data_IF_927951288376
#
_entry.id   IF_927951288376
#
_cell.length_a   1.000
_cell.length_b   1.000
_cell.length_c   1.000
_cell.angle_alpha   90.00
_cell.angle_beta   90.00
_cell.angle_gamma   90.00
#
_symmetry.space_group_name_H-M   'P 1'
#
loop_
_entity.id
_entity.type
_entity.pdbx_description
1 polymer ?
#
# COMPACT_ATOMS: atom_id res chain seq x y z
N UNK A 1 -18.53 -16.04 -8.29
CA UNK A 1 -18.15 -16.31 -6.87
C UNK A 1 -17.71 -15.30 -6.74
N UNK A 2 -17.73 -14.57 -5.42
CA UNK A 2 -17.06 -13.26 -5.26
C UNK A 2 -15.16 -13.13 -4.72
N UNK A 3 -14.74 -12.73 -4.51
CA UNK A 3 -13.23 -12.79 -4.53
C UNK A 3 -13.11 -11.74 -3.23
N UNK A 4 -12.83 -12.20 -2.12
CA UNK A 4 -12.31 -11.01 -1.24
C UNK A 4 -11.32 -9.81 -1.62
N UNK A 5 -11.15 -8.97 -1.15
CA UNK A 5 -10.04 -7.61 -2.11
C UNK A 5 -9.34 -8.10 -1.13
N UNK A 6 -7.84 -8.21 -1.88
CA UNK A 6 -6.48 -8.57 -1.42
C UNK A 6 -6.15 -7.79 -0.55
N UNK A 7 -6.66 -6.33 -0.67
CA UNK A 7 -6.36 -5.39 0.36
C UNK A 7 -6.42 -5.61 1.75
N UNK A 8 -6.92 -7.15 1.99
CA UNK A 8 -7.37 -7.33 3.62
C UNK A 8 -8.19 -6.74 4.23
N UNK A 9 -9.18 -6.16 3.49
CA UNK A 9 -10.54 -5.48 4.19
C UNK A 9 -11.08 -6.32 4.81
N UNK A 10 -11.29 -7.58 3.62
CA UNK A 10 -12.17 -8.57 4.13
C UNK A 10 -13.73 -8.29 3.44
N UNK A 11 -13.83 -7.55 2.64
CA UNK A 11 -14.80 -6.94 2.12
C UNK A 11 -15.19 -7.87 0.24
N UNK A 12 -15.88 -8.20 -0.44
CA UNK A 12 -15.60 -8.61 -1.83
C UNK A 12 -14.67 -7.66 -2.50
N UNK A 13 -13.93 -7.92 -3.51
CA UNK A 13 -13.33 -6.67 -4.42
C UNK A 13 -13.71 -6.08 -5.05
N UNK A 14 -14.96 -6.46 -5.72
CA UNK A 14 -15.44 -5.50 -6.38
C UNK A 14 -16.59 -4.16 -5.48
N UNK A 15 -16.63 -4.27 -4.40
CA UNK A 15 -17.02 -3.33 -3.57
C UNK A 15 -15.87 -2.91 -2.60
N UNK A 16 -15.18 -3.05 -2.97
CA UNK A 16 -13.75 -2.46 -2.18
C UNK A 16 -12.59 -1.66 -3.35
N UNK A 17 -11.53 -2.27 -3.51
CA UNK A 17 -10.53 -1.34 -3.91
C UNK A 17 -10.89 -1.09 -6.11
N UNK A 18 -12.01 -2.05 -5.90
CA UNK A 18 -12.28 -2.12 -7.72
C UNK A 18 -12.46 -0.93 -7.81
N UNK A 19 -13.50 -0.10 -7.28
CA UNK A 19 -13.96 0.86 -7.15
C UNK A 19 -13.09 2.14 -7.50
N UNK A 20 -11.90 1.82 -7.38
CA UNK A 20 -10.88 3.16 -7.91
C UNK A 20 -10.02 2.82 -8.56
N UNK A 21 -9.56 1.18 -8.67
CA UNK A 21 -9.23 1.12 -9.88
C UNK A 21 -9.86 0.96 -11.59
N UNK A 22 -10.66 0.99 -11.05
CA UNK A 22 -11.07 0.98 -12.12
C UNK A 22 -12.22 2.57 -13.16
N UNK A 23 -11.44 3.33 -11.76
CA UNK A 23 -11.64 4.98 -11.73
C UNK A 23 -13.23 5.33 -11.97
N UNK A 24 -14.03 4.24 -11.72
CA UNK A 24 -15.25 4.64 -11.20
C UNK A 24 -15.79 5.73 -9.56
N UNK A 25 -14.52 5.57 -8.49
CA UNK A 25 -14.41 6.95 -7.39
C UNK A 25 -13.32 7.10 -7.44
N UNK A 26 -12.74 7.72 -6.76
CA UNK A 26 -11.39 8.30 -6.41
C UNK A 26 -11.54 8.06 -4.31
N UNK A 27 -10.44 7.77 -4.52
CA UNK A 27 -9.69 7.26 -3.03
C UNK A 27 -10.35 8.75 -2.20
N UNK A 28 -11.51 7.86 -1.22
CA UNK A 28 -11.68 9.12 -0.22
C UNK A 28 -10.46 9.68 0.91
N UNK A 29 -9.70 9.04 1.04
CA UNK A 29 -8.95 9.28 2.24
C UNK A 29 -7.17 8.15 2.36
N UNK A 30 -6.38 8.76 2.75
CA UNK A 30 -4.89 7.64 2.80
C UNK A 30 -5.27 6.52 2.52
N UNK A 31 -6.15 5.97 3.93
CA UNK A 31 -5.99 4.62 4.13
C UNK A 31 -6.57 3.64 2.69
N UNK A 32 -8.00 4.18 2.26
CA UNK A 32 -8.52 3.79 1.02
C UNK A 32 -7.39 3.83 -0.04
N UNK A 33 -6.88 4.97 -0.46
CA UNK A 33 -5.87 5.35 -1.72
C UNK A 33 -4.42 3.60 -1.33
N UNK A 34 -4.13 3.99 -0.18
CA UNK A 34 -2.90 2.81 0.28
C UNK A 34 -3.36 1.50 0.15
N UNK A 35 -5.06 1.19 0.44
CA UNK A 35 -5.03 -0.30 0.38
C UNK A 35 -5.37 -0.51 -1.25
N UNK A 36 -6.20 0.61 -2.10
CA UNK A 36 -6.19 0.60 -3.51
C UNK A 36 -4.94 0.21 -4.46
N UNK A 37 -3.84 1.15 -3.79
CA UNK A 37 -2.48 0.48 -4.54
C UNK A 37 -1.88 -1.03 -4.01
N UNK A 38 -1.91 -1.00 -3.46
CA UNK A 38 -1.46 -2.28 -2.70
C UNK A 38 -2.29 -3.41 -3.67
N UNK A 39 -3.80 -3.20 -3.77
CA UNK A 39 -4.32 -4.19 -5.16
C UNK A 39 -3.76 -3.76 -6.10
N UNK A 40 -3.46 -2.62 -7.13
CA UNK A 40 -2.48 -2.32 -8.06
C UNK A 40 -1.35 -3.11 -8.30
N UNK A 41 -0.84 -3.07 -6.90
CA UNK A 41 0.64 -4.12 -7.08
C UNK A 41 -0.11 -5.74 -7.89
N UNK A 42 -1.28 -6.28 -6.34
CA UNK A 42 -1.73 -7.90 -6.89
C UNK A 42 -2.00 -7.66 -8.57
N UNK A 43 -2.58 -6.46 -8.99
CA UNK A 43 -3.46 -6.99 -9.87
C UNK A 43 -2.25 -6.53 -11.46
N UNK A 44 -1.42 -5.66 -11.12
CA UNK A 44 -0.46 -5.31 -12.29
C UNK A 44 -0.51 -4.51 -13.09
N UNK A 45 -1.09 -3.58 -12.38
CA UNK A 45 -1.81 -2.31 -12.36
C UNK A 45 -0.88 -0.98 -12.75
N UNK A 46 0.46 -0.73 -13.26
CA UNK A 46 1.20 0.45 -13.32
C UNK A 46 -0.04 1.28 -13.39
N UNK A 47 -0.60 1.65 -14.51
CA UNK A 47 -0.80 3.03 -14.96
C UNK A 47 -2.05 3.64 -13.05
N UNK A 48 -2.49 2.82 -12.54
CA UNK A 48 -2.99 3.15 -11.29
C UNK A 48 -1.99 3.94 -10.20
N UNK A 49 -0.91 2.78 -9.75
CA UNK A 49 0.16 3.63 -9.40
C UNK A 49 0.55 4.96 -9.79
N UNK A 50 1.06 4.96 -11.04
CA UNK A 50 1.18 6.08 -11.35
C UNK A 50 0.70 7.70 -11.43
N UNK A 51 -1.02 7.48 -11.67
CA UNK A 51 -1.87 8.15 -11.70
C UNK A 51 -2.05 8.67 -10.23
N UNK A 52 -1.99 7.84 -9.27
CA UNK A 52 -2.05 8.00 -8.31
C UNK A 52 -0.79 8.55 -7.24
N UNK A 53 0.82 8.44 -7.88
CA UNK A 53 1.46 8.62 -6.94
C UNK A 53 1.60 10.92 -7.77
N UNK A 54 1.58 11.32 -6.66
CA UNK A 54 1.95 12.82 -6.83
C UNK A 54 2.80 13.12 -8.10
N UNK A 55 2.42 14.27 -8.71
CA UNK A 55 3.28 14.70 -9.71
C UNK A 55 4.91 14.97 -9.67
N UNK A 56 4.82 15.37 -8.44
CA UNK A 56 6.30 15.86 -8.42
C UNK A 56 7.25 15.13 -8.16
N UNK A 57 6.74 13.91 -8.04
CA UNK A 57 7.76 12.54 -8.16
C UNK A 57 8.38 12.53 -9.88
N UNK A 58 7.61 12.49 -10.43
CA UNK A 58 7.52 12.37 -12.34
C UNK A 58 7.28 10.73 -12.17
N UNK A 59 6.45 10.07 -11.47
CA UNK A 59 6.78 8.41 -11.41
C UNK A 59 5.95 7.77 -12.85
N UNK A 60 5.64 8.09 -13.91
CA UNK A 60 5.80 7.65 -15.35
C UNK A 60 7.49 7.54 -16.00
N UNK A 61 7.82 7.96 -15.19
CA UNK A 61 9.82 7.81 -15.64
C UNK A 61 10.33 6.48 -15.39
N UNK A 62 9.13 5.95 -14.08
CA UNK A 62 9.73 4.40 -13.53
C UNK A 62 8.76 3.34 -14.13
N UNK A 63 7.81 3.59 -14.86
CA UNK A 63 6.65 2.74 -15.68
C UNK A 63 7.64 1.62 -15.93
N UNK A 64 8.99 1.34 -16.50
CA UNK A 64 9.48 0.30 -17.14
C UNK A 64 9.78 -0.86 -15.91
N UNK A 65 10.17 0.09 -14.74
CA UNK A 65 10.86 -0.60 -13.32
C UNK A 65 9.54 -1.35 -12.86
N UNK A 66 8.78 -0.24 -12.71
CA UNK A 66 7.23 -0.70 -11.80
C UNK A 66 6.75 -1.88 -12.38
N UNK A 67 6.56 -1.72 -13.52
CA UNK A 67 6.42 -3.13 -14.32
C UNK A 67 7.07 -4.24 -14.51
N UNK A 68 8.88 -3.99 -14.67
CA UNK A 68 9.62 -5.36 -14.03
C UNK A 68 9.67 -5.95 -12.82
N UNK A 69 9.01 -5.38 -11.72
CA UNK A 69 8.68 -5.72 -10.40
C UNK A 69 7.49 -6.49 -10.30
N UNK A 70 7.10 -6.57 -11.52
CA UNK A 70 5.44 -7.24 -11.18
C UNK A 70 5.37 -8.83 -11.23
N UNK A 71 6.68 -9.10 -12.08
CA UNK A 71 7.02 -10.17 -12.70
C UNK A 71 7.67 -11.04 -11.54
N UNK A 72 8.26 -10.53 -10.14
CA UNK A 72 9.46 -11.41 -9.78
C UNK A 72 8.70 -11.08 -8.04
N UNK A 73 8.14 -10.69 -7.91
CA UNK A 73 7.12 -10.23 -6.54
C UNK A 73 5.91 -11.17 -6.80
N UNK A 74 5.69 -12.01 -5.88
CA UNK A 74 4.49 -11.95 -5.18
C UNK A 74 3.75 -11.65 -3.71
N UNK A 75 2.90 -11.23 -3.66
CA UNK A 75 2.22 -10.34 -2.48
C UNK A 75 1.16 -10.85 -1.98
N UNK A 76 1.79 -11.30 -0.67
CA UNK A 76 1.07 -12.46 0.25
C UNK A 76 0.10 -11.68 1.25
N UNK A 77 -0.04 -10.74 1.06
CA UNK A 77 -1.20 -9.76 1.94
C UNK A 77 -0.55 -8.25 2.68
N UNK A 78 -1.44 -7.42 2.93
CA UNK A 78 -1.36 -6.17 3.80
C UNK A 78 -2.08 -6.18 5.17
N UNK A 79 -1.06 -5.72 6.07
CA UNK A 79 -1.64 -5.34 7.52
C UNK A 79 -1.39 -4.17 7.48
N UNK A 80 -2.29 -3.37 7.97
CA UNK A 80 -1.79 -1.21 7.96
C UNK A 80 -2.43 -1.23 9.64
N UNK A 81 -1.21 -0.74 10.51
CA UNK A 81 -1.44 -0.64 11.78
C UNK A 81 -1.46 0.33 12.47
N UNK A 82 -1.62 1.89 11.59
CA UNK A 82 -1.59 2.92 11.90
C UNK A 82 -1.97 3.87 10.54
N UNK A 83 -2.87 4.76 11.05
CA UNK A 83 -3.41 5.55 9.67
C UNK A 83 -3.98 7.08 10.51
N UNK A 84 -3.01 8.06 9.70
CA UNK A 84 -3.67 9.40 10.76
C UNK A 84 -3.93 10.62 9.07
N UNK A 85 -4.71 11.14 9.79
CA UNK A 85 -4.74 12.64 9.01
C UNK A 85 -4.91 13.68 8.64
N UNK A 86 -4.37 14.63 8.48
CA UNK A 86 -4.52 16.01 9.14
C UNK A 86 -5.40 16.87 7.83
N UNK A 87 -6.79 17.42 8.26
CA UNK A 87 -7.23 18.21 7.21
C UNK A 87 -6.60 19.82 7.03
N UNK A 88 -6.39 20.15 8.13
CA UNK A 88 -5.38 21.33 8.23
C UNK A 88 -4.49 21.29 7.03
N UNK A 89 -3.37 20.56 6.92
CA UNK A 89 -2.54 20.53 6.16
C UNK A 89 -2.09 19.87 5.18
N UNK A 90 -3.42 19.24 4.58
CA UNK A 90 -3.59 17.96 3.25
C UNK A 90 -2.81 16.98 3.26
N UNK A 91 -2.65 16.37 4.52
CA UNK A 91 -1.12 15.34 4.20
C UNK A 91 -1.78 14.36 5.15
N UNK A 92 -2.02 13.16 5.40
CA UNK A 92 -2.16 11.94 5.66
C UNK A 92 -0.97 10.79 6.06
N UNK A 93 -0.69 10.11 6.78
CA UNK A 93 0.04 8.70 6.93
C UNK A 93 -0.71 7.60 6.98
N UNK A 94 -0.31 6.31 6.16
CA UNK A 94 -0.60 4.95 6.52
C UNK A 94 0.40 4.38 6.56
N UNK A 95 0.50 3.76 8.22
CA UNK A 95 1.69 2.89 8.37
C UNK A 95 1.47 1.25 8.15
N UNK A 96 2.21 0.34 7.64
CA UNK A 96 1.84 -0.78 7.17
C UNK A 96 3.01 -2.23 6.84
N UNK A 97 2.54 -3.19 6.40
CA UNK A 97 3.41 -4.11 6.68
C UNK A 97 3.20 -4.55 5.45
N UNK A 98 3.30 -4.90 4.41
CA UNK A 98 3.34 -5.88 2.78
C UNK A 98 4.44 -6.92 2.73
N UNK A 99 3.56 -8.01 3.10
CA UNK A 99 4.25 -9.23 3.10
C UNK A 99 4.07 -9.64 1.35
N UNK A 100 5.73 -10.29 0.79
CA UNK A 100 5.58 -10.64 -0.28
C UNK A 100 6.70 -11.88 -0.33
N UNK A 101 6.82 -12.44 -1.31
CA UNK A 101 7.72 -13.94 -1.91
C UNK A 101 8.25 -13.07 -3.31
N UNK A 102 9.58 -13.41 -2.96
CA UNK A 102 10.62 -12.70 -4.26
C UNK A 102 11.45 -14.25 -4.04
N UNK A 103 11.70 -14.45 -5.75
CA UNK A 103 12.61 -15.46 -5.89
C UNK A 103 12.65 -16.96 -5.07
N UNK A 104 10.83 -17.25 -4.53
CA UNK A 104 10.62 -17.77 -3.64
C UNK A 104 11.19 -17.91 -1.98
N UNK A 105 11.86 -16.33 -2.10
CA UNK A 105 12.27 -15.83 -0.30
C UNK A 105 11.13 -14.81 0.12
N UNK A 106 10.41 -15.39 1.11
CA UNK A 106 9.80 -14.79 2.38
C UNK A 106 10.19 -12.95 2.50
N UNK A 107 9.97 -11.97 2.71
CA UNK A 107 10.15 -10.50 3.05
C UNK A 107 8.61 -9.91 3.20
N UNK A 108 9.31 -8.77 3.56
CA UNK A 108 8.21 -7.61 4.57
C UNK A 108 8.76 -6.41 4.02
N UNK A 109 7.75 -5.44 3.89
CA UNK A 109 7.72 -4.13 3.57
C UNK A 109 7.17 -3.54 4.97
N UNK A 110 8.27 -2.82 5.67
CA UNK A 110 7.28 -1.91 6.50
C UNK A 110 7.60 -0.16 5.99
N UNK A 111 6.46 0.37 6.15
CA UNK A 111 6.60 1.59 5.58
C UNK A 111 5.76 2.69 6.33
N UNK A 112 5.89 3.87 6.68
CA UNK A 112 5.10 4.94 7.31
C UNK A 112 4.89 5.84 5.92
N UNK A 113 3.86 5.46 5.17
CA UNK A 113 3.51 5.88 3.77
C UNK A 113 3.25 7.62 4.10
N UNK A 114 3.45 8.70 3.38
CA UNK A 114 3.14 9.93 3.28
C UNK A 114 2.11 10.14 2.27
N UNK A 115 1.10 10.71 2.37
CA UNK A 115 0.21 11.18 1.68
C UNK A 115 -0.14 12.49 1.22
N UNK A 116 -0.22 13.39 0.43
CA UNK A 116 -0.69 14.57 0.26
C UNK A 116 -2.31 14.56 -0.69
N UNK A 117 -2.66 15.97 -0.19
CA UNK A 117 -4.03 16.05 -0.78
C UNK A 117 -4.00 17.11 -1.67
N UNK A 118 -4.12 17.63 -2.92
CA UNK A 118 -4.24 18.15 -4.09
C UNK A 118 -5.51 18.06 -4.85
N UNK A 119 -6.15 19.52 -4.69
CA UNK A 119 -7.37 19.50 -6.03
C UNK A 119 -8.29 18.08 -5.38
N UNK A 120 -8.32 18.49 -4.03
CA UNK A 120 -9.97 17.55 -3.49
C UNK A 120 -9.38 15.77 -3.90
N UNK A 121 -7.66 15.51 -4.27
CA UNK A 121 -7.68 14.05 -4.55
C UNK A 121 -6.45 13.83 -3.51
N UNK A 122 -6.55 12.76 -2.77
CA UNK A 122 -5.29 12.01 -2.35
C UNK A 122 -4.32 11.68 -3.48
N UNK A 123 -2.88 11.46 -3.34
CA UNK A 123 -1.70 11.16 -3.46
C UNK A 123 -1.08 10.72 -2.54
N UNK A 124 0.13 9.39 -3.17
CA UNK A 124 1.27 8.97 -1.91
C UNK A 124 2.55 10.06 -2.95
N UNK A 125 3.12 10.71 -1.71
CA UNK A 125 4.52 11.19 -1.85
C UNK A 125 5.82 10.54 -1.94
N UNK A 126 5.95 10.16 -0.35
CA UNK A 126 6.76 9.33 0.35
C UNK A 126 6.54 8.58 1.18
N UNK A 127 7.86 8.22 1.86
CA UNK A 127 7.24 7.10 2.70
C UNK A 127 8.93 6.93 3.86
N UNK A 128 8.79 6.59 4.92
CA UNK A 128 9.65 6.48 6.00
C UNK A 128 9.38 4.98 6.59
N UNK A 129 10.88 4.20 6.91
CA UNK A 129 10.75 2.77 7.72
C UNK A 129 10.59 3.39 8.99
N UNK A 130 9.71 2.86 9.82
CA UNK A 130 9.44 2.97 11.08
C UNK A 130 10.35 1.87 11.83
N UNK A 131 11.19 2.47 13.09
CA UNK A 131 11.74 2.03 13.44
C UNK A 131 11.35 0.93 14.80
N UNK A 132 11.67 -0.67 14.87
CA UNK A 132 11.18 -1.53 15.98
C UNK A 132 12.25 -2.21 16.52
N UNK A 133 11.97 -2.75 18.08
CA UNK A 133 13.10 -3.31 19.21
C UNK A 133 12.37 -4.59 18.78
N UNK A 134 14.06 -5.32 18.47
CA UNK A 134 14.01 -6.91 18.01
C UNK A 134 13.04 -7.55 19.17
N UNK A 135 13.09 -7.34 20.44
CA UNK A 135 11.60 -7.64 20.86
C UNK A 135 10.43 -6.97 21.28
N UNK A 136 10.01 -6.28 20.39
CA UNK A 136 8.97 -5.49 20.52
C UNK A 136 7.65 -6.17 19.40
N UNK A 137 6.52 -6.28 20.08
CA UNK A 137 5.48 -6.85 19.15
C UNK A 137 5.76 -6.99 17.13
N UNK A 138 5.48 -7.46 16.58
CA UNK A 138 5.36 -7.29 15.08
C UNK A 138 4.69 -6.78 14.58
N UNK A 139 4.74 -5.37 14.01
CA UNK A 139 3.65 -4.82 13.55
C UNK A 139 2.30 -5.55 12.52
N UNK A 140 3.07 -6.63 12.57
CA UNK A 140 2.19 -7.40 11.70
C UNK A 140 0.90 -7.74 12.08
N UNK A 141 1.12 -8.12 13.49
CA UNK A 141 -0.48 -8.56 14.20
C UNK A 141 -0.09 -10.68 14.40
N UNK A 142 0.84 -10.59 14.16
CA UNK A 142 1.48 -12.18 14.24
C UNK A 142 1.44 -12.47 15.83
N UNK A 143 1.40 -11.79 17.28
CA UNK A 143 1.81 -12.07 17.82
C UNK A 143 3.15 -12.57 18.31
N UNK A 144 4.18 -12.12 17.44
CA UNK A 144 5.43 -13.15 17.59
C UNK A 144 6.49 -12.29 17.98
N UNK A 145 7.57 -11.50 18.33
CA UNK A 145 8.63 -11.09 18.59
C UNK A 145 8.79 -10.30 16.57
N UNK A 146 9.04 -8.95 17.11
CA UNK A 146 10.05 -8.86 15.55
C UNK A 146 10.97 -9.17 14.92
N UNK A 147 11.84 -9.73 15.57
CA UNK A 147 12.60 -10.37 15.11
C UNK A 147 12.89 -11.76 14.61
N UNK A 148 11.70 -12.76 15.04
CA UNK A 148 11.27 -13.64 14.57
C UNK A 148 10.67 -13.97 13.53
N UNK A 149 9.78 -12.58 13.33
CA UNK A 149 8.77 -12.71 12.34
C UNK A 149 9.07 -11.36 11.17
N UNK A 150 8.91 -10.02 10.68
CA UNK A 150 9.39 -9.50 9.91
C UNK A 150 10.46 -8.66 10.16
N UNK A 151 11.22 -8.77 11.11
CA UNK A 151 12.37 -8.47 11.20
C UNK A 151 13.50 -9.12 10.86
#
# INVERSE_FOLDING_TARGET
>A
MSQLCPCGSAVEYSLCCHRYLSGEQVAPDPLHLMRSRFCAFVMKDADYLIRTWHSVCHAARFRDEISAGFATTEWLGLTVFEHTVSEADNTGYVSFVARFREHEKPGAIIERSRFLKENGQWYYIDGTRPQFGRNDPCPCGSGKKFKKCCG
#
